data_IF_389814612688
#
_entry.id   IF_389814612688
#
_cell.length_a   1.000
_cell.length_b   1.000
_cell.length_c   1.000
_cell.angle_alpha   90.00
_cell.angle_beta   90.00
_cell.angle_gamma   90.00
#
_symmetry.space_group_name_H-M   'P 1'
#
loop_
_entity.id
_entity.type
_entity.pdbx_description
1 polymer ?
#
# COMPACT_ATOMS: atom_id res chain seq x y z
N UNK A 1 20.69 -1.37 -6.51
CA UNK A 1 20.63 -2.06 -5.32
C UNK A 1 22.00 -2.80 -4.87
N UNK A 2 22.69 -2.42 -3.93
CA UNK A 2 24.05 -3.46 -3.58
C UNK A 2 23.56 -3.97 -2.93
N UNK A 3 24.09 -5.61 -2.94
CA UNK A 3 24.01 -6.39 -1.82
C UNK A 3 24.20 -6.40 -0.44
N UNK A 4 25.18 -5.31 0.15
CA UNK A 4 25.89 -4.85 1.28
C UNK A 4 24.23 -4.11 2.02
N UNK A 5 23.40 -3.94 1.55
CA UNK A 5 22.06 -3.07 2.00
C UNK A 5 21.00 -4.30 2.23
N UNK A 6 20.88 -5.53 1.08
CA UNK A 6 20.45 -6.34 1.61
C UNK A 6 21.07 -7.62 3.06
N UNK A 7 22.49 -7.51 3.49
CA UNK A 7 22.70 -7.88 3.98
C UNK A 7 22.73 -7.26 5.66
N UNK A 8 22.55 -5.64 5.84
CA UNK A 8 22.04 -5.10 6.46
C UNK A 8 20.90 -4.78 7.14
N UNK A 9 20.31 -5.37 6.28
CA UNK A 9 18.48 -5.15 6.49
C UNK A 9 18.39 -7.00 7.33
N UNK A 10 18.65 -7.81 6.83
CA UNK A 10 18.41 -8.91 7.73
C UNK A 10 18.73 -9.45 9.32
N UNK A 11 20.23 -9.16 9.56
CA UNK A 11 19.97 -9.35 11.21
C UNK A 11 18.59 -8.33 11.72
N UNK A 12 18.57 -6.97 11.78
CA UNK A 12 17.11 -6.40 12.56
C UNK A 12 15.63 -7.00 12.17
N UNK A 13 15.77 -7.71 11.06
CA UNK A 13 14.43 -8.57 10.54
C UNK A 13 14.39 -9.76 10.56
N UNK A 14 15.23 -10.78 11.52
CA UNK A 14 15.82 -12.02 11.58
C UNK A 14 14.39 -13.02 11.55
N UNK A 15 13.34 -12.42 12.45
CA UNK A 15 11.73 -13.37 12.59
C UNK A 15 11.09 -13.00 10.98
N UNK A 16 10.97 -12.28 10.06
CA UNK A 16 10.52 -11.75 8.71
C UNK A 16 11.00 -13.24 7.69
N UNK A 17 12.88 -13.15 8.07
CA UNK A 17 13.65 -13.92 7.23
C UNK A 17 13.62 -15.28 7.28
N UNK A 18 13.33 -15.56 8.95
CA UNK A 18 12.63 -16.83 9.17
C UNK A 18 11.17 -17.48 8.41
N UNK A 19 10.67 -16.62 8.98
CA UNK A 19 9.02 -16.81 8.55
C UNK A 19 9.03 -16.56 6.85
N UNK A 20 9.60 -16.08 6.23
CA UNK A 20 9.75 -16.22 4.48
C UNK A 20 10.41 -17.61 3.73
N UNK A 21 11.56 -17.69 4.64
CA UNK A 21 12.16 -18.99 4.65
C UNK A 21 10.91 -19.81 4.63
N UNK A 22 10.32 -20.21 5.72
CA UNK A 22 9.41 -21.54 5.94
C UNK A 22 8.55 -21.15 5.06
N UNK A 23 8.12 -20.12 4.39
CA UNK A 23 6.68 -19.74 3.52
C UNK A 23 7.55 -20.46 2.24
N UNK A 24 8.85 -20.56 1.79
CA UNK A 24 9.39 -20.78 0.12
C UNK A 24 9.65 -22.42 0.68
N UNK A 25 9.80 -23.02 1.89
CA UNK A 25 10.30 -24.38 1.81
C UNK A 25 8.76 -25.13 2.39
N UNK A 26 6.94 -24.46 2.24
CA UNK A 26 6.04 -24.80 2.25
C UNK A 26 5.96 -26.04 1.08
N UNK A 27 5.41 -26.62 1.82
CA UNK A 27 4.58 -27.82 0.42
C UNK A 27 2.93 -26.80 0.40
N UNK A 28 2.51 -27.17 -0.96
CA UNK A 28 1.24 -27.43 -0.84
C UNK A 28 0.46 -27.86 0.09
N UNK A 29 0.44 -28.85 0.43
CA UNK A 29 -0.23 -29.42 2.06
C UNK A 29 -0.07 -28.57 2.92
N UNK A 30 0.78 -27.85 3.08
CA UNK A 30 0.83 -26.99 4.21
C UNK A 30 0.37 -25.43 4.22
N UNK A 31 0.56 -25.39 2.71
CA UNK A 31 -0.45 -24.14 2.38
C UNK A 31 -2.01 -24.21 2.47
N UNK A 32 -2.44 -25.34 2.31
CA UNK A 32 -3.37 -25.54 2.60
C UNK A 32 -4.28 -25.71 3.90
N UNK A 33 -3.80 -26.44 4.85
CA UNK A 33 -3.77 -26.63 6.26
C UNK A 33 -3.85 -25.13 7.00
N UNK A 34 -2.93 -24.13 6.79
CA UNK A 34 -3.51 -22.85 6.69
C UNK A 34 -4.81 -22.11 6.08
N UNK A 35 -5.22 -22.22 5.25
CA UNK A 35 -7.06 -22.02 4.50
C UNK A 35 -7.89 -22.62 5.24
N UNK A 36 -7.32 -23.80 5.88
CA UNK A 36 -8.08 -24.58 6.79
C UNK A 36 -8.59 -23.93 8.23
N UNK A 37 -7.50 -22.98 8.62
CA UNK A 37 -7.73 -22.03 9.72
C UNK A 37 -9.23 -21.05 8.81
N UNK A 38 -9.64 -20.56 8.13
CA UNK A 38 -10.51 -20.01 7.73
C UNK A 38 -11.60 -20.43 7.17
N UNK A 39 -11.07 -21.65 6.39
CA UNK A 39 -12.52 -22.40 5.62
C UNK A 39 -12.12 -23.76 6.34
N UNK A 40 -12.74 -24.12 7.30
CA UNK A 40 -12.59 -25.83 7.72
C UNK A 40 -13.19 -26.76 6.88
N UNK A 41 -14.11 -26.92 6.20
CA UNK A 41 -14.89 -27.67 5.31
C UNK A 41 -14.02 -27.45 3.56
N UNK A 42 -13.32 -26.84 3.88
CA UNK A 42 -12.57 -27.23 2.19
C UNK A 42 -12.16 -28.45 1.73
N UNK A 43 -12.09 -28.72 0.64
CA UNK A 43 -11.37 -29.96 0.39
C UNK A 43 -10.45 -29.52 -0.36
N UNK A 44 -9.17 -30.52 -0.69
CA UNK A 44 -8.04 -29.95 -0.95
C UNK A 44 -8.25 -30.22 -2.83
N UNK A 45 -8.83 -30.71 -2.79
CA UNK A 45 -9.36 -30.71 -4.84
C UNK A 45 -9.88 -30.18 -5.08
N UNK A 46 -10.45 -28.85 -4.26
CA UNK A 46 -11.31 -28.20 -5.07
C UNK A 46 -10.54 -26.93 -5.36
N UNK A 47 -9.26 -26.62 -4.87
CA UNK A 47 -7.95 -25.76 -4.83
C UNK A 47 -6.63 -26.20 -5.59
N UNK A 48 -6.18 -25.45 -6.38
CA UNK A 48 -4.81 -24.92 -7.00
C UNK A 48 -4.19 -24.35 -6.46
N UNK A 49 -2.74 -24.15 -6.50
CA UNK A 49 -1.90 -23.20 -5.77
C UNK A 49 -1.67 -22.62 -7.74
N UNK A 50 -1.86 -20.89 -7.61
CA UNK A 50 -1.90 -20.22 -8.85
C UNK A 50 -0.84 -19.03 -8.55
N UNK A 51 0.13 -18.57 -9.21
CA UNK A 51 1.28 -17.86 -9.39
C UNK A 51 0.68 -16.48 -9.51
N UNK A 52 0.32 -15.95 -8.05
CA UNK A 52 -0.12 -14.64 -8.18
C UNK A 52 0.96 -13.50 -8.91
N UNK A 53 1.53 -13.21 -8.45
CA UNK A 53 2.64 -12.18 -8.85
C UNK A 53 3.93 -11.86 -8.02
N UNK A 54 4.94 -10.92 -8.47
CA UNK A 54 5.81 -10.14 -7.54
C UNK A 54 5.75 -8.81 -7.01
N UNK A 55 6.31 -8.70 -5.79
CA UNK A 55 5.81 -7.44 -5.16
C UNK A 55 7.48 -6.54 -5.04
N UNK A 56 7.10 -5.79 -5.16
CA UNK A 56 8.79 -4.97 -4.86
C UNK A 56 8.60 -4.50 -3.79
N UNK A 57 9.80 -4.74 -2.74
CA UNK A 57 9.83 -4.50 -1.25
C UNK A 57 10.86 -3.01 -1.60
N UNK A 58 10.77 -2.08 -0.97
CA UNK A 58 11.96 -1.18 -1.21
C UNK A 58 12.65 -0.57 0.12
N UNK A 59 14.15 -1.03 -0.02
CA UNK A 59 14.89 -0.80 1.29
C UNK A 59 15.91 0.45 1.19
N UNK A 60 15.14 1.82 1.89
CA UNK A 60 15.85 2.83 2.02
C UNK A 60 16.96 3.29 2.83
N UNK A 61 17.81 3.83 2.33
CA UNK A 61 19.31 3.96 3.11
C UNK A 61 19.04 4.61 4.21
N UNK A 62 19.22 4.21 5.38
CA UNK A 62 19.84 4.83 6.49
C UNK A 62 20.78 4.76 7.46
N UNK A 63 21.09 6.28 7.58
CA UNK A 63 22.65 6.56 7.82
C UNK A 63 23.66 5.68 8.66
N UNK A 64 22.35 5.41 9.90
CA UNK A 64 23.27 4.34 11.50
C UNK A 64 23.16 2.72 10.46
N UNK A 65 21.77 2.36 10.14
CA UNK A 65 21.24 0.83 9.76
C UNK A 65 21.78 0.88 8.37
N UNK A 66 22.70 1.18 7.99
CA UNK A 66 23.11 1.03 6.40
C UNK A 66 22.02 0.79 5.45
N UNK A 67 20.61 0.27 5.91
CA UNK A 67 19.05 -0.14 5.60
C UNK A 67 17.86 -0.20 5.96
N UNK A 68 17.09 0.49 6.03
CA UNK A 68 15.94 0.09 6.19
C UNK A 68 14.87 -0.19 5.44
N UNK A 69 13.99 -2.00 5.79
CA UNK A 69 13.07 -1.88 4.85
C UNK A 69 12.03 -0.83 5.40
N UNK A 70 11.25 -0.62 4.46
CA UNK A 70 10.11 0.55 3.87
C UNK A 70 8.91 -1.19 3.48
N UNK A 71 7.74 0.03 4.50
CA UNK A 71 6.75 -0.86 4.74
C UNK A 71 5.68 0.24 3.89
N UNK A 72 4.66 -0.05 3.22
CA UNK A 72 3.59 1.06 2.43
C UNK A 72 4.19 1.33 0.85
N UNK A 73 3.73 2.20 0.96
CA UNK A 73 4.12 3.01 -0.32
C UNK A 73 4.63 4.46 -0.31
N UNK A 74 5.76 4.77 -1.05
CA UNK A 74 6.45 5.50 -1.02
C UNK A 74 6.79 6.47 -2.52
N UNK A 75 6.30 7.53 -2.16
CA UNK A 75 6.27 8.56 -3.38
C UNK A 75 7.20 9.46 -3.82
N UNK A 76 7.48 8.90 -4.73
CA UNK A 76 9.52 9.56 -4.91
C UNK A 76 9.29 10.85 -6.05
N UNK A 77 9.72 11.87 -6.03
CA UNK A 77 9.73 12.87 -6.87
C UNK A 77 10.96 13.43 -6.80
N UNK A 78 11.08 14.05 -8.51
CA UNK A 78 12.60 14.69 -8.84
C UNK A 78 12.13 15.89 -7.84
N UNK A 79 13.79 16.60 -7.55
CA UNK A 79 13.23 17.76 -6.86
C UNK A 79 12.96 18.96 -7.87
N UNK A 80 12.55 18.82 -8.80
CA UNK A 80 12.40 19.98 -10.09
C UNK A 80 10.69 19.94 -10.01
N UNK A 81 10.29 18.55 -9.70
CA UNK A 81 9.05 18.14 -9.93
C UNK A 81 8.44 17.64 -11.25
N UNK A 82 9.48 17.52 -11.92
CA UNK A 82 9.41 16.97 -13.43
C UNK A 82 8.97 15.10 -13.49
N UNK A 83 8.83 14.65 -12.40
CA UNK A 83 8.88 13.27 -12.69
C UNK A 83 8.28 12.67 -11.34
N UNK A 84 7.57 11.83 -11.29
CA UNK A 84 7.11 11.17 -9.98
C UNK A 84 6.88 9.68 -10.09
N UNK A 85 7.14 8.95 -9.22
CA UNK A 85 6.94 7.45 -8.91
C UNK A 85 6.41 7.05 -7.96
N UNK A 86 5.61 6.41 -7.49
CA UNK A 86 5.05 5.28 -6.96
C UNK A 86 5.77 3.79 -6.62
N UNK A 87 6.42 3.18 -5.31
CA UNK A 87 6.95 2.00 -4.94
C UNK A 87 6.23 1.40 -3.80
N UNK A 88 5.94 0.03 -3.81
CA UNK A 88 5.91 -0.40 -2.62
C UNK A 88 3.89 -0.30 -2.00
N UNK A 89 3.72 0.52 -3.72
CA UNK A 89 2.17 0.37 -3.54
C UNK A 89 1.11 -1.08 -3.14
N UNK A 90 0.81 -0.63 -2.38
CA UNK A 90 -0.41 -2.59 -2.07
C UNK A 90 -0.44 -1.81 -0.56
N UNK A 91 -2.21 -1.97 -0.32
CA UNK A 91 -2.79 -1.43 -1.54
C UNK A 91 -3.31 -0.33 -2.56
N UNK A 92 -3.14 -0.45 -3.75
CA UNK A 92 -2.54 0.85 -4.35
C UNK A 92 -4.19 1.44 -4.82
N UNK A 93 -5.23 0.00 -5.25
CA UNK A 93 -5.97 0.94 -5.98
C UNK A 93 -7.26 1.60 -4.74
N UNK A 94 -7.35 1.00 -3.55
CA UNK A 94 -7.95 1.36 -2.57
C UNK A 94 -7.26 2.97 -2.17
N UNK A 95 -6.39 3.28 -2.01
CA UNK A 95 -5.65 4.37 -1.94
C UNK A 95 -5.09 5.51 -3.21
N UNK A 96 -5.53 5.06 -4.36
CA UNK A 96 -5.29 5.93 -5.27
C UNK A 96 -5.27 7.21 -5.22
N UNK A 97 -6.98 7.65 -4.84
CA UNK A 97 -6.73 9.42 -4.64
C UNK A 97 -6.30 10.13 -3.77
N UNK A 98 -5.78 9.41 -2.75
CA UNK A 98 -5.07 9.69 -1.68
C UNK A 98 -3.96 9.94 -2.31
N UNK A 99 -3.37 9.15 -3.05
CA UNK A 99 -1.77 9.07 -3.41
C UNK A 99 -1.71 9.69 -4.45
N UNK A 100 -2.59 9.88 -5.51
CA UNK A 100 -2.37 11.01 -6.51
C UNK A 100 -2.60 13.02 -6.23
N UNK A 101 -3.45 12.67 -4.87
CA UNK A 101 -3.36 14.34 -4.45
C UNK A 101 -2.17 14.83 -3.58
N UNK A 102 -1.52 13.64 -2.87
CA UNK A 102 -0.14 13.91 -2.26
C UNK A 102 0.83 14.04 -3.40
N UNK A 103 0.93 13.46 -4.56
CA UNK A 103 1.61 13.70 -5.63
C UNK A 103 1.35 15.02 -5.99
N UNK A 104 0.68 15.67 -6.28
CA UNK A 104 0.18 16.51 -6.74
C UNK A 104 0.69 18.19 -5.97
N UNK A 105 0.21 17.56 -4.30
CA UNK A 105 1.13 18.41 -3.67
C UNK A 105 2.52 18.59 -3.80
N UNK A 106 2.80 17.57 -3.93
CA UNK A 106 4.69 17.27 -3.87
C UNK A 106 4.85 18.07 -5.24
N UNK A 107 4.73 17.68 -6.73
CA UNK A 107 4.94 17.84 -7.80
C UNK A 107 4.81 19.37 -8.01
N UNK A 108 4.03 20.21 -7.55
CA UNK A 108 2.97 21.51 -8.22
C UNK A 108 2.86 22.17 -6.75
N UNK A 109 4.08 22.54 -6.06
CA UNK A 109 3.52 23.27 -4.64
C UNK A 109 3.59 24.62 -4.85
N UNK A 110 3.90 25.28 -5.99
CA UNK A 110 3.43 26.78 -6.42
C UNK A 110 1.84 26.79 -6.74
N UNK A 111 1.30 25.60 -7.64
CA UNK A 111 -0.24 25.69 -8.26
C UNK A 111 -1.03 24.69 -6.98
N UNK A 112 -0.87 24.28 -5.73
CA UNK A 112 -1.81 23.48 -5.23
C UNK A 112 -2.75 24.35 -4.58
N UNK A 113 -2.49 25.42 -4.29
CA UNK A 113 -3.28 26.62 -3.75
C UNK A 113 -4.44 27.24 -4.23
N UNK A 114 -3.93 27.44 -5.85
CA UNK A 114 -4.88 27.48 -6.89
C UNK A 114 -5.71 26.25 -7.72
N UNK A 115 -5.21 25.72 -7.17
CA UNK A 115 -6.35 24.26 -7.61
C UNK A 115 -6.79 23.67 -6.74
N UNK A 116 -6.85 23.99 -5.09
CA UNK A 116 -7.63 23.67 -3.88
C UNK A 116 -9.39 23.86 -4.18
N UNK A 117 -9.82 24.86 -4.23
CA UNK A 117 -11.30 25.09 -4.92
C UNK A 117 -11.50 23.48 -5.47
N UNK A 118 -10.88 23.35 -6.36
CA UNK A 118 -11.57 22.42 -8.07
C UNK A 118 -11.10 20.91 -7.11
N UNK A 119 -10.38 20.92 -6.54
CA UNK A 119 -9.33 19.78 -5.92
C UNK A 119 -10.67 19.65 -4.66
N UNK A 120 -10.91 20.50 -3.82
CA UNK A 120 -12.16 20.66 -2.66
C UNK A 120 -13.29 19.87 -3.69
N UNK A 121 -13.92 20.52 -4.51
CA UNK A 121 -15.03 20.25 -5.09
C UNK A 121 -15.16 18.65 -5.60
N UNK A 122 -14.12 18.38 -6.58
CA UNK A 122 -13.99 16.61 -6.79
C UNK A 122 -13.78 16.22 -5.38
N UNK A 123 -12.94 16.40 -4.13
CA UNK A 123 -12.71 15.62 -3.40
C UNK A 123 -12.92 15.93 -2.26
N UNK A 124 -14.18 16.24 -1.51
CA UNK A 124 -14.72 17.47 -0.39
C UNK A 124 -13.93 16.82 1.16
N UNK A 125 -13.73 15.96 1.68
CA UNK A 125 -13.06 15.43 2.49
C UNK A 125 -11.23 15.63 2.37
N UNK A 126 -11.14 15.84 0.90
CA UNK A 126 -9.58 16.28 1.05
C UNK A 126 -8.71 17.74 2.19
N UNK A 127 -7.80 17.17 2.63
CA UNK A 127 -7.85 17.80 4.19
C UNK A 127 -8.18 17.77 5.51
N UNK A 128 -9.15 17.05 4.95
CA UNK A 128 -9.56 16.62 6.44
C UNK A 128 -9.19 15.11 6.62
N UNK A 129 -9.37 14.48 8.26
CA UNK A 129 -9.07 13.24 8.55
C UNK A 129 -10.41 12.90 8.44
N UNK A 130 -11.40 12.10 7.92
CA UNK A 130 -12.61 11.13 8.16
C UNK A 130 -12.81 11.07 9.93
N UNK A 131 -11.68 10.31 10.32
CA UNK A 131 -11.73 9.66 11.30
C UNK A 131 -12.58 10.66 12.58
N UNK A 132 -12.05 12.09 12.31
CA UNK A 132 -12.03 13.19 13.20
C UNK A 132 -13.61 13.62 12.80
N UNK A 133 -13.84 13.41 11.81
CA UNK A 133 -15.46 14.23 11.68
C UNK A 133 -16.70 13.31 11.03
N UNK A 134 -17.25 12.80 11.79
CA UNK A 134 -18.41 11.81 11.83
C UNK A 134 -19.36 11.82 10.69
N UNK A 135 -19.15 13.34 10.41
CA UNK A 135 -20.35 13.89 9.72
C UNK A 135 -20.64 13.85 8.68
N UNK A 136 -19.07 14.23 8.37
CA UNK A 136 -18.56 14.46 7.13
C UNK A 136 -18.36 13.17 6.13
N UNK A 137 -17.40 12.22 7.29
CA UNK A 137 -17.25 10.60 7.04
C UNK A 137 -18.59 9.93 6.88
N UNK A 138 -19.60 10.16 6.83
CA UNK A 138 -21.14 9.71 6.54
C UNK A 138 -21.28 10.44 5.42
N UNK A 139 -21.65 11.45 5.30
CA UNK A 139 -22.07 12.17 3.59
C UNK A 139 -20.96 11.64 2.66
N UNK A 140 -19.50 11.31 3.05
CA UNK A 140 -18.89 11.09 1.85
C UNK A 140 -18.99 9.26 1.85
N UNK A 141 -19.62 8.46 2.66
CA UNK A 141 -19.95 7.49 2.59
C UNK A 141 -21.04 6.74 1.75
N UNK A 142 -22.44 7.94 2.11
CA UNK A 142 -23.28 7.73 1.40
C UNK A 142 -23.45 8.28 -0.11
N UNK A 143 -22.91 9.54 -0.41
CA UNK A 143 -22.38 9.71 -1.73
C UNK A 143 -21.54 8.84 -2.66
N UNK A 144 -20.54 8.61 -1.94
CA UNK A 144 -19.94 7.11 -2.77
C UNK A 144 -20.40 6.12 -3.01
N UNK A 145 -21.02 5.50 -1.85
CA UNK A 145 -21.89 4.48 -2.38
C UNK A 145 -23.14 4.26 -3.14
N UNK A 146 -23.81 5.96 -3.38
CA UNK A 146 -24.86 6.09 -4.21
C UNK A 146 -24.33 6.08 -5.92
N UNK A 147 -22.85 6.57 -5.71
CA UNK A 147 -21.84 6.87 -7.30
C UNK A 147 -21.64 5.36 -7.75
N UNK A 148 -21.94 4.37 -6.92
CA UNK A 148 -21.30 3.16 -7.22
C UNK A 148 -22.41 2.26 -7.49
N UNK A 149 -23.51 2.72 -7.00
CA UNK A 149 -24.61 1.78 -6.88
C UNK A 149 -24.91 0.63 -6.19
N UNK A 150 -24.08 1.20 -4.49
CA UNK A 150 -23.45 0.47 -3.25
C UNK A 150 -24.97 0.16 -2.25
N UNK A 151 -25.59 1.52 -2.43
CA UNK A 151 -26.48 2.01 -1.81
C UNK A 151 -28.11 1.28 -1.70
N UNK A 152 -28.06 0.26 -0.76
CA UNK A 152 -29.05 -0.71 -0.39
C UNK A 152 -30.32 0.00 0.69
#
# INVERSE_FOLDING_TARGET
MCSSDLMAVAPPNLDLMVYLGSQLAATTHKRFEALLEYMPDADMSDWEEVTAGQRVQVIAPDRKKHGVLQFGTQLITAADGSIGGMLGASPGASTATSIMLTMLEKMFPQRIEAWRPALQQMVPSWGTHLSEDAELAHRTLERTAAALDLAH
#
